data_IF_365184892428
#
_entry.id   IF_365184892428
#
_cell.length_a   1.000
_cell.length_b   1.000
_cell.length_c   1.000
_cell.angle_alpha   90.00
_cell.angle_beta   90.00
_cell.angle_gamma   90.00
#
_symmetry.space_group_name_H-M   'P 1'
#
loop_
_entity.id
_entity.type
_entity.pdbx_description
1 polymer ?
#
# COMPACT_ATOMS: atom_id res chain seq x y z
N UNK A 1 41.57 28.08 -5.30
CA UNK A 1 40.95 28.87 -5.74
C UNK A 1 41.00 27.79 -7.35
N UNK A 2 39.47 27.67 -7.50
CA UNK A 2 39.07 26.77 -9.22
C UNK A 2 37.64 26.16 -9.05
N UNK A 3 36.59 26.88 -9.41
CA UNK A 3 35.53 26.67 -9.84
C UNK A 3 34.57 25.37 -9.20
N UNK A 4 33.77 25.49 -9.19
CA UNK A 4 32.08 24.91 -8.55
C UNK A 4 31.80 24.46 -10.43
N UNK A 5 31.78 23.04 -10.63
CA UNK A 5 30.88 22.30 -11.85
C UNK A 5 29.27 22.30 -11.48
N UNK A 6 28.39 22.87 -11.89
CA UNK A 6 27.19 22.90 -11.74
C UNK A 6 26.66 22.53 -13.38
N UNK A 7 26.73 21.32 -13.33
CA UNK A 7 26.15 21.01 -14.59
C UNK A 7 25.92 19.43 -14.31
N UNK A 8 24.81 18.85 -14.07
CA UNK A 8 24.53 17.07 -14.38
C UNK A 8 22.80 17.58 -14.51
N UNK A 9 22.44 17.45 -15.76
CA UNK A 9 21.52 17.30 -16.12
C UNK A 9 21.54 16.99 -17.77
N UNK A 10 21.32 15.51 -18.03
CA UNK A 10 21.73 15.13 -19.43
C UNK A 10 19.82 15.53 -19.98
N UNK A 11 19.95 16.82 -20.44
CA UNK A 11 18.98 17.13 -21.32
C UNK A 11 20.02 17.99 -22.73
N UNK A 12 21.17 16.99 -23.12
CA UNK A 12 21.20 17.61 -24.39
C UNK A 12 20.65 16.95 -25.47
N UNK A 13 19.68 17.23 -25.91
CA UNK A 13 19.10 16.87 -27.03
C UNK A 13 18.78 18.00 -27.79
N UNK A 14 19.62 18.97 -28.13
CA UNK A 14 19.10 20.02 -28.79
C UNK A 14 20.00 20.90 -29.63
N UNK A 15 21.39 20.36 -30.07
CA UNK A 15 22.19 21.43 -30.07
C UNK A 15 22.88 20.83 -31.59
N UNK A 16 22.70 19.61 -32.27
CA UNK A 16 23.37 18.81 -33.45
C UNK A 16 22.65 19.32 -34.34
N UNK A 17 21.01 19.93 -34.52
CA UNK A 17 20.19 19.51 -36.19
C UNK A 17 20.94 21.10 -36.49
N UNK A 18 21.71 22.33 -36.28
CA UNK A 18 22.00 23.59 -36.87
C UNK A 18 22.50 23.62 -38.20
N UNK A 19 22.71 22.40 -38.89
CA UNK A 19 23.37 21.84 -40.12
C UNK A 19 22.40 21.37 -41.15
N UNK A 20 20.81 20.76 -41.28
CA UNK A 20 20.31 20.25 -42.56
C UNK A 20 18.76 20.87 -42.38
N UNK A 21 18.22 21.83 -43.26
CA UNK A 21 17.35 21.95 -43.44
C UNK A 21 16.06 23.07 -42.35
N UNK A 22 15.50 23.59 -43.30
CA UNK A 22 14.17 24.35 -42.22
C UNK A 22 13.19 23.75 -42.27
N UNK A 23 13.34 22.83 -41.11
CA UNK A 23 12.14 21.98 -40.92
C UNK A 23 12.29 22.07 -39.21
N UNK A 24 10.91 22.61 -39.01
CA UNK A 24 11.08 22.89 -37.37
C UNK A 24 11.16 21.35 -36.36
N UNK A 25 11.45 21.00 -35.45
CA UNK A 25 11.38 19.93 -34.75
C UNK A 25 10.02 20.05 -35.08
N UNK A 26 9.77 18.25 -34.85
CA UNK A 26 8.30 17.91 -34.88
C UNK A 26 7.28 18.53 -33.83
N UNK A 27 6.25 18.42 -33.71
CA UNK A 27 5.72 19.73 -32.53
C UNK A 27 5.21 17.97 -31.74
N UNK A 28 5.58 17.95 -30.60
CA UNK A 28 4.69 17.45 -29.56
C UNK A 28 3.22 17.02 -30.31
N UNK A 29 2.28 16.44 -29.89
CA UNK A 29 1.10 16.17 -29.96
C UNK A 29 0.29 17.32 -28.60
N UNK A 30 1.07 17.04 -27.47
CA UNK A 30 0.97 18.29 -26.26
C UNK A 30 1.51 19.75 -26.85
N UNK A 31 1.89 20.09 -27.46
CA UNK A 31 2.81 21.54 -28.17
C UNK A 31 1.52 21.79 -28.72
N UNK A 32 0.84 20.99 -29.69
CA UNK A 32 -0.09 21.02 -30.93
C UNK A 32 -1.07 21.20 -30.50
N UNK A 33 -1.68 20.78 -29.51
CA UNK A 33 -2.92 21.00 -28.45
C UNK A 33 -3.02 21.71 -27.91
N UNK A 34 -1.57 22.08 -27.69
CA UNK A 34 -1.68 23.65 -26.00
C UNK A 34 -2.32 22.94 -25.08
N UNK A 35 -2.09 21.26 -24.59
CA UNK A 35 -2.42 20.76 -23.50
C UNK A 35 -1.26 19.63 -22.68
N UNK A 36 -0.72 20.17 -21.77
CA UNK A 36 0.18 19.09 -20.95
C UNK A 36 0.07 18.00 -21.47
N UNK A 37 1.11 16.84 -21.89
CA UNK A 37 1.32 15.37 -21.91
C UNK A 37 0.54 14.59 -20.55
N UNK A 38 0.24 14.86 -19.80
CA UNK A 38 -0.58 14.13 -19.16
C UNK A 38 -1.91 14.36 -18.81
N UNK A 39 -2.50 14.96 -19.76
CA UNK A 39 -3.77 15.77 -19.93
C UNK A 39 -4.65 15.16 -21.11
N UNK A 40 -3.63 15.00 -22.00
CA UNK A 40 -3.60 14.20 -23.60
C UNK A 40 -4.84 13.78 -23.75
N UNK A 41 -5.13 12.44 -22.56
CA UNK A 41 -5.89 11.47 -22.72
C UNK A 41 -7.32 12.17 -21.36
N UNK A 42 -7.24 13.09 -21.23
CA UNK A 42 -8.65 13.62 -20.58
C UNK A 42 -9.29 14.45 -21.62
N UNK A 43 -10.72 14.15 -21.74
CA UNK A 43 -11.46 14.36 -23.17
C UNK A 43 -12.44 15.08 -22.01
N UNK A 44 -12.88 16.44 -21.95
CA UNK A 44 -14.05 17.21 -21.78
C UNK A 44 -15.69 16.45 -21.31
N UNK A 45 -15.88 16.18 -23.07
CA UNK A 45 -16.92 15.46 -23.13
C UNK A 45 -16.62 14.20 -22.57
N UNK A 46 -16.04 13.28 -21.66
CA UNK A 46 -16.33 12.03 -20.90
C UNK A 46 -16.31 12.50 -19.72
N UNK A 47 -16.44 13.78 -18.97
CA UNK A 47 -16.49 14.02 -17.81
C UNK A 47 -17.68 13.86 -17.31
N UNK A 48 -18.16 13.16 -16.02
CA UNK A 48 -19.13 13.01 -15.65
C UNK A 48 -19.65 13.68 -14.50
N UNK A 49 -20.62 14.04 -15.10
CA UNK A 49 -21.15 15.51 -13.81
C UNK A 49 -22.11 15.24 -12.68
N UNK A 50 -22.24 13.79 -13.23
CA UNK A 50 -23.28 12.48 -11.66
C UNK A 50 -22.46 11.72 -10.94
N UNK A 51 -22.17 11.54 -10.19
CA UNK A 51 -21.26 10.48 -9.18
C UNK A 51 -22.32 9.88 -8.47
N UNK A 52 -22.00 8.31 -8.59
CA UNK A 52 -22.40 7.39 -8.18
C UNK A 52 -21.85 6.91 -6.26
N UNK A 53 -22.61 7.71 -5.05
CA UNK A 53 -22.34 7.33 -4.00
C UNK A 53 -22.13 5.82 -3.82
N UNK A 54 -21.07 5.14 -2.81
CA UNK A 54 -20.61 4.35 -2.76
C UNK A 54 -20.33 4.62 -0.91
N UNK A 55 -21.39 3.74 0.18
CA UNK A 55 -21.62 4.37 1.11
C UNK A 55 -20.81 2.64 1.87
N UNK A 56 -19.94 3.16 2.74
CA UNK A 56 -19.17 2.18 3.42
C UNK A 56 -19.18 2.03 5.07
N UNK A 57 -20.11 3.04 5.46
CA UNK A 57 -20.71 3.18 6.79
C UNK A 57 -20.80 2.04 7.33
N UNK A 58 -21.49 0.90 6.80
CA UNK A 58 -21.60 -0.31 7.69
C UNK A 58 -20.16 -1.61 7.67
N UNK A 59 -19.08 -0.81 6.93
CA UNK A 59 -17.66 -1.20 6.86
C UNK A 59 -17.40 -1.00 8.36
N UNK A 60 -17.44 0.12 8.00
CA UNK A 60 -16.78 1.09 9.71
C UNK A 60 -17.04 0.64 10.99
N UNK A 61 -18.69 0.78 10.79
CA UNK A 61 -19.29 -0.08 11.80
C UNK A 61 -19.01 -1.56 12.30
N UNK A 62 -18.53 -2.27 11.27
CA UNK A 62 -18.38 -3.69 11.26
C UNK A 62 -16.46 -3.55 12.29
N UNK A 63 -15.79 -2.91 11.35
CA UNK A 63 -14.71 -2.97 12.10
C UNK A 63 -14.45 -2.34 13.13
N UNK A 64 -15.55 -1.38 13.77
CA UNK A 64 -15.43 -0.61 15.16
C UNK A 64 -16.02 -1.92 16.14
N UNK A 65 -17.08 -2.81 15.95
CA UNK A 65 -17.18 -4.17 16.96
C UNK A 65 -16.07 -4.78 16.90
N UNK A 66 -14.95 -5.14 16.44
CA UNK A 66 -13.81 -5.97 16.35
C UNK A 66 -12.70 -5.48 17.16
N UNK A 67 -12.65 -3.98 16.92
CA UNK A 67 -11.54 -2.79 18.17
C UNK A 67 -12.36 -2.35 18.70
N UNK A 68 -13.66 -3.09 20.08
CA UNK A 68 -14.19 -3.18 20.89
C UNK A 68 -14.53 -4.33 21.34
N UNK A 69 -14.17 -5.97 20.89
CA UNK A 69 -13.88 -7.01 21.07
C UNK A 69 -12.84 -7.00 22.40
N UNK A 70 -13.54 -7.66 23.71
CA UNK A 70 -11.75 -7.37 24.36
C UNK A 70 -11.28 -9.04 24.10
N UNK A 71 -10.02 -8.73 23.82
CA UNK A 71 -9.02 -9.41 23.30
C UNK A 71 -8.98 -11.15 24.56
N UNK A 72 -9.22 -12.46 23.33
CA UNK A 72 -9.97 -13.60 23.91
C UNK A 72 -9.01 -13.64 25.11
N UNK A 73 -9.14 -14.16 26.15
CA UNK A 73 -8.33 -14.54 27.38
C UNK A 73 -7.46 -15.63 27.40
N UNK A 74 -6.51 -16.04 26.28
CA UNK A 74 -5.98 -16.63 25.99
C UNK A 74 -4.95 -16.79 27.30
N UNK A 75 -4.59 -17.99 27.84
CA UNK A 75 -3.85 -18.22 29.24
C UNK A 75 -2.27 -18.74 29.29
N UNK A 76 -2.10 -17.77 27.87
CA UNK A 76 -0.31 -17.63 27.28
C UNK A 76 0.02 -16.31 27.82
N UNK A 77 1.07 -16.74 28.75
CA UNK A 77 2.35 -15.45 29.22
C UNK A 77 3.01 -14.67 27.90
N UNK A 78 2.82 -13.61 27.42
CA UNK A 78 3.71 -13.34 26.75
C UNK A 78 4.83 -11.85 27.29
N UNK A 79 5.94 -12.16 26.66
CA UNK A 79 6.91 -11.28 27.22
C UNK A 79 6.74 -9.61 26.96
N UNK A 80 6.11 -9.90 25.36
CA UNK A 80 5.84 -8.20 24.91
C UNK A 80 4.47 -8.47 24.05
N UNK A 81 3.89 -7.16 23.39
CA UNK A 81 2.89 -6.94 22.41
C UNK A 81 3.32 -7.86 21.19
N UNK A 82 4.49 -7.73 20.77
CA UNK A 82 5.24 -8.23 19.24
C UNK A 82 4.81 -9.63 19.15
N UNK A 83 5.34 -10.72 20.49
CA UNK A 83 5.29 -11.64 20.37
C UNK A 83 3.52 -12.35 20.32
N UNK A 84 3.14 -11.57 20.91
CA UNK A 84 1.03 -11.66 21.28
C UNK A 84 0.54 -11.25 19.78
N UNK A 85 1.25 -10.68 18.91
CA UNK A 85 0.60 -10.35 17.83
C UNK A 85 1.16 -11.44 16.80
N UNK A 86 2.30 -11.97 16.56
CA UNK A 86 3.08 -12.79 15.96
C UNK A 86 2.43 -14.36 16.40
N UNK A 87 1.82 -14.45 17.46
CA UNK A 87 0.87 -15.62 17.40
C UNK A 87 -0.32 -15.61 16.96
N UNK A 88 -1.10 -14.65 17.00
CA UNK A 88 -2.43 -14.03 16.33
C UNK A 88 -2.10 -14.40 14.87
N UNK A 89 -0.72 -13.78 13.93
CA UNK A 89 -0.25 -13.59 13.01
C UNK A 89 -0.33 -14.99 12.40
N UNK A 90 0.08 -16.21 13.39
CA UNK A 90 0.38 -17.39 12.51
C UNK A 90 -0.43 -18.44 12.92
N UNK A 91 -1.68 -18.12 13.66
CA UNK A 91 -3.22 -18.45 13.81
C UNK A 91 -3.94 -17.92 12.65
N UNK A 92 -3.73 -16.99 12.31
CA UNK A 92 -4.19 -16.61 10.81
C UNK A 92 -3.47 -17.28 9.49
N UNK A 93 -1.85 -17.78 9.58
CA UNK A 93 -1.65 -18.16 8.46
C UNK A 93 -2.39 -19.57 8.43
N UNK A 94 -2.00 -20.18 9.71
CA UNK A 94 -2.63 -21.69 9.58
C UNK A 94 -4.15 -21.99 8.95
N UNK A 95 -5.20 -20.71 9.64
CA UNK A 95 -6.33 -21.18 9.44
C UNK A 95 -6.44 -20.84 7.51
N UNK A 96 -5.41 -20.04 6.64
CA UNK A 96 -5.74 -19.27 5.56
C UNK A 96 -5.30 -21.08 4.98
N UNK A 97 -4.20 -21.41 4.88
CA UNK A 97 -3.67 -22.71 4.12
C UNK A 97 -4.45 -23.65 4.50
N UNK A 98 -5.49 -23.63 5.08
CA UNK A 98 -6.11 -24.64 4.93
C UNK A 98 -7.36 -24.56 3.83
N UNK A 99 -7.35 -23.53 3.07
CA UNK A 99 -8.47 -22.76 2.20
C UNK A 99 -7.64 -22.56 0.17
N UNK A 100 -8.14 -23.32 -0.56
CA UNK A 100 -7.45 -23.16 -1.83
C UNK A 100 -7.31 -22.04 -1.94
N UNK A 101 -6.25 -21.61 -2.73
CA UNK A 101 -5.95 -19.93 -3.31
C UNK A 101 -6.65 -19.50 -4.45
N UNK A 102 -7.60 -18.57 -5.19
CA UNK A 102 -8.37 -18.73 -5.91
C UNK A 102 -7.83 -17.40 -6.77
N UNK A 103 -7.50 -17.63 -8.35
CA UNK A 103 -7.21 -17.26 -8.98
C UNK A 103 -8.15 -15.90 -10.22
N UNK A 104 -7.92 -15.00 -9.38
CA UNK A 104 -8.62 -13.85 -10.25
C UNK A 104 -8.11 -13.00 -11.57
N UNK A 105 -8.89 -13.49 -12.40
CA UNK A 105 -8.83 -13.26 -13.86
C UNK A 105 -9.01 -11.53 -14.28
N UNK A 106 -10.45 -11.19 -13.29
CA UNK A 106 -10.82 -9.55 -13.22
C UNK A 106 -11.15 -9.39 -12.57
N UNK A 107 -10.67 -8.19 -12.27
CA UNK A 107 -10.89 -7.11 -10.98
C UNK A 107 -11.54 -6.03 -11.76
N UNK A 108 -13.14 -5.96 -11.01
CA UNK A 108 -14.29 -4.99 -11.49
C UNK A 108 -14.85 -4.58 -10.04
N UNK A 109 -16.10 -4.41 -10.30
CA UNK A 109 -16.90 -3.70 -9.23
C UNK A 109 -16.96 -4.58 -8.03
N UNK A 110 -17.53 -5.62 -8.22
CA UNK A 110 -18.10 -6.71 -7.34
C UNK A 110 -16.39 -7.28 -6.36
N UNK A 111 -15.50 -7.50 -7.28
CA UNK A 111 -13.87 -7.92 -6.81
C UNK A 111 -13.51 -6.90 -5.88
N UNK A 112 -13.67 -5.69 -6.61
CA UNK A 112 -13.08 -4.82 -5.79
C UNK A 112 -13.70 -4.36 -4.24
N UNK A 113 -15.08 -3.93 -4.54
CA UNK A 113 -15.82 -3.77 -2.99
C UNK A 113 -15.71 -5.36 -1.89
N UNK A 114 -16.02 -6.24 -2.45
CA UNK A 114 -15.06 -8.16 -1.56
C UNK A 114 -13.90 -7.75 -0.76
N UNK A 115 -12.91 -7.06 -1.81
CA UNK A 115 -11.23 -7.00 -1.50
C UNK A 115 -11.63 -5.71 -0.50
N UNK A 116 -11.82 -4.57 -0.68
CA UNK A 116 -11.88 -3.40 0.72
C UNK A 116 -13.09 -3.74 1.82
N UNK A 117 -14.05 -5.01 1.62
CA UNK A 117 -14.70 -4.90 3.09
C UNK A 117 -13.67 -5.96 3.84
N UNK A 118 -12.83 -7.32 2.92
CA UNK A 118 -12.40 -8.41 3.59
C UNK A 118 -10.99 -7.90 4.11
N UNK A 119 -10.17 -7.32 3.36
CA UNK A 119 -9.07 -6.55 3.82
C UNK A 119 -8.96 -5.68 4.51
N UNK A 120 -10.01 -4.83 4.80
CA UNK A 120 -10.26 -3.87 6.04
C UNK A 120 -10.66 -4.41 7.16
N UNK A 121 -11.36 -5.33 7.25
CA UNK A 121 -12.02 -6.24 8.39
C UNK A 121 -11.15 -7.04 8.82
N UNK A 122 -10.10 -7.35 7.77
CA UNK A 122 -8.63 -8.50 8.37
C UNK A 122 -7.60 -7.17 9.13
N UNK A 123 -7.67 -6.36 8.22
CA UNK A 123 -6.58 -4.94 8.70
C UNK A 123 -7.23 -4.55 10.34
N UNK A 124 -8.54 -4.33 10.53
CA UNK A 124 -9.53 -4.27 12.19
C UNK A 124 -8.83 -5.35 13.05
N UNK A 125 -8.73 -6.65 12.47
CA UNK A 125 -9.23 -7.70 13.36
C UNK A 125 -7.20 -7.91 13.93
N UNK A 126 -6.44 -7.51 13.04
CA UNK A 126 -4.97 -7.57 13.45
C UNK A 126 -4.81 -6.33 14.02
N UNK A 127 -5.10 -4.90 13.99
CA UNK A 127 -5.40 -3.89 15.15
C UNK A 127 -5.59 -4.27 16.41
N UNK A 128 -7.11 -5.31 16.36
CA UNK A 128 -7.16 -5.57 17.72
C UNK A 128 -6.54 -6.76 18.61
N UNK A 129 -5.56 -7.19 17.91
CA UNK A 129 -4.38 -8.06 18.84
C UNK A 129 -3.38 -7.42 19.04
N UNK A 130 -3.27 -6.00 18.74
CA UNK A 130 -2.30 -4.88 19.38
C UNK A 130 -2.34 -4.33 20.64
N UNK A 131 -1.94 -5.10 21.88
CA UNK A 131 -2.49 -4.55 23.10
C UNK A 131 -2.34 -2.97 23.54
N UNK A 132 -1.56 -2.32 22.97
CA UNK A 132 -1.05 -0.79 23.67
C UNK A 132 -2.56 -0.02 22.64
N UNK A 133 -2.60 -0.59 21.40
CA UNK A 133 -3.80 0.30 20.61
C UNK A 133 -4.91 -0.17 21.05
N UNK A 134 -5.20 -0.99 21.00
CA UNK A 134 -6.58 -1.72 21.94
C UNK A 134 -6.86 -0.45 23.12
N UNK A 135 -5.64 0.04 24.05
CA UNK A 135 -6.24 1.02 24.99
C UNK A 135 -6.30 2.23 24.82
N UNK A 136 -5.98 2.32 23.77
CA UNK A 136 -7.03 3.92 22.75
C UNK A 136 -8.27 4.38 22.44
N UNK A 137 -8.40 5.16 22.71
CA UNK A 137 -9.91 5.77 22.40
C UNK A 137 -10.41 5.33 20.93
N UNK A 138 -11.70 5.38 21.36
CA UNK A 138 -12.21 4.19 20.24
C UNK A 138 -12.10 5.80 18.42
N UNK A 139 -12.07 7.09 18.63
CA UNK A 139 -12.15 7.67 17.51
C UNK A 139 -10.62 7.40 17.06
N UNK A 140 -9.58 7.85 17.77
CA UNK A 140 -8.10 7.23 17.71
C UNK A 140 -8.07 6.04 17.00
N UNK A 141 -8.41 4.95 17.79
CA UNK A 141 -8.19 3.81 16.52
C UNK A 141 -8.80 3.61 15.36
N UNK A 142 -9.99 4.24 14.89
CA UNK A 142 -10.90 3.88 14.04
C UNK A 142 -9.72 5.65 12.71
N UNK A 143 -9.27 6.68 13.34
CA UNK A 143 -8.37 7.42 12.47
C UNK A 143 -7.17 6.57 11.92
N UNK A 144 -6.64 5.92 13.00
CA UNK A 144 -5.66 5.01 12.64
C UNK A 144 -5.64 3.74 10.86
N UNK A 145 -6.83 3.44 11.81
CA UNK A 145 -7.32 2.01 10.87
C UNK A 145 -8.16 2.92 9.13
N UNK A 146 -8.28 3.57 9.46
CA UNK A 146 -9.13 4.21 8.28
C UNK A 146 -7.61 4.97 7.42
N UNK A 147 -6.47 5.51 8.27
CA UNK A 147 -5.71 5.90 7.01
C UNK A 147 -4.26 4.75 6.77
N UNK A 148 -4.49 3.59 7.30
CA UNK A 148 -3.43 3.08 7.18
C UNK A 148 -3.43 1.58 6.85
N UNK A 149 -4.67 0.92 6.51
CA UNK A 149 -5.45 -0.25 6.15
C UNK A 149 -4.66 -0.91 4.68
N UNK A 150 -5.03 0.21 3.64
CA UNK A 150 -4.05 0.08 2.46
C UNK A 150 -2.80 -0.49 2.39
N UNK A 151 -2.09 0.17 3.57
CA UNK A 151 -0.77 0.23 3.77
C UNK A 151 -0.52 -1.15 4.50
N UNK A 152 -1.29 -1.66 5.15
CA UNK A 152 -1.31 -3.09 5.82
C UNK A 152 -1.33 -4.18 4.58
N UNK A 153 -2.64 -3.52 4.15
CA UNK A 153 -2.58 -4.60 3.08
C UNK A 153 -1.33 -4.91 1.78
N UNK A 154 -1.01 -3.77 1.74
CA UNK A 154 -0.05 -3.73 0.41
C UNK A 154 1.69 -4.89 1.11
N UNK A 155 1.79 -4.15 1.99
CA UNK A 155 2.79 -5.21 2.58
C UNK A 155 2.89 -6.37 3.45
N UNK A 156 1.18 -6.86 3.31
CA UNK A 156 1.02 -8.11 3.98
C UNK A 156 1.06 -9.04 3.25
N UNK A 157 0.38 -8.62 1.81
CA UNK A 157 0.34 -9.74 0.42
C UNK A 157 1.22 -9.36 0.05
N UNK A 158 2.61 -8.45 -0.23
CA UNK A 158 3.60 -8.87 -0.60
C UNK A 158 4.74 -9.80 0.17
N UNK A 159 4.57 -9.67 1.15
CA UNK A 159 4.94 -10.76 2.05
C UNK A 159 4.52 -11.86 2.37
N UNK A 160 2.83 -12.34 1.71
CA UNK A 160 2.45 -13.64 1.53
C UNK A 160 2.90 -13.83 0.12
N UNK A 161 2.98 -13.32 -0.74
CA UNK A 161 3.24 -13.12 -2.16
C UNK A 161 4.93 -14.21 -2.31
N UNK A 162 5.90 -13.29 -1.59
CA UNK A 162 7.32 -13.96 -1.51
C UNK A 162 7.62 -15.05 -0.82
N UNK A 163 6.70 -15.77 -0.05
CA UNK A 163 6.56 -16.91 0.96
C UNK A 163 6.61 -17.91 0.04
N UNK A 164 4.92 -17.52 -1.07
CA UNK A 164 4.36 -18.58 -1.71
C UNK A 164 5.59 -18.95 -3.50
N UNK A 165 6.19 -17.42 -3.30
CA UNK A 165 7.14 -17.64 -4.03
C UNK A 165 8.30 -18.37 -3.87
N UNK A 166 9.35 -18.33 -2.25
CA UNK A 166 9.62 -19.11 -1.90
C UNK A 166 9.62 -20.57 -2.17
N UNK A 167 8.35 -20.86 -1.70
CA UNK A 167 8.07 -22.61 -1.88
C UNK A 167 7.59 -22.84 -3.27
N UNK A 168 7.73 -22.32 -4.12
CA UNK A 168 7.42 -22.40 -5.69
C UNK A 168 5.92 -22.97 -5.31
N UNK A 169 4.89 -22.26 -4.54
CA UNK A 169 3.67 -22.85 -5.12
C UNK A 169 2.78 -21.46 -5.84
N UNK A 170 3.37 -20.67 -6.02
CA UNK A 170 3.19 -19.33 -7.35
C UNK A 170 4.06 -19.41 -8.23
N UNK A 171 3.48 -18.83 -9.78
CA UNK A 171 4.94 -18.61 -10.68
C UNK A 171 5.50 -16.69 -9.78
N UNK A 172 6.69 -16.40 -10.36
CA UNK A 172 7.19 -15.22 -10.25
C UNK A 172 6.16 -13.98 -10.79
N UNK A 173 4.99 -14.59 -11.18
CA UNK A 173 4.09 -12.97 -12.28
C UNK A 173 2.94 -12.97 -11.31
N UNK A 174 2.69 -14.11 -10.16
CA UNK A 174 1.50 -14.32 -9.67
C UNK A 174 1.35 -13.84 -8.47
N UNK A 175 1.01 -12.59 -7.75
CA UNK A 175 0.94 -11.88 -7.18
C UNK A 175 -0.63 -11.99 -6.06
N UNK A 176 -0.54 -12.12 -4.62
CA UNK A 176 -1.44 -12.02 -3.99
C UNK A 176 -2.23 -10.96 -3.86
N UNK A 177 -3.67 -10.79 -3.83
CA UNK A 177 -4.22 -9.36 -3.87
C UNK A 177 -4.98 -9.09 -2.66
N UNK A 178 -5.79 -10.40 -1.97
CA UNK A 178 -6.64 -10.09 -1.22
C UNK A 178 -6.58 -12.06 -0.31
N UNK A 179 -7.69 -11.53 0.51
CA UNK A 179 -7.23 -12.63 1.40
C UNK A 179 -7.43 -14.07 0.81
N UNK A 180 -6.99 -15.49 0.30
CA UNK A 180 -7.15 -16.64 -0.28
C UNK A 180 -7.24 -16.25 -1.82
N UNK A 181 -6.85 -15.30 -2.54
CA UNK A 181 -6.99 -14.62 -3.46
C UNK A 181 -5.51 -13.58 -4.36
N UNK A 182 -5.30 -14.35 -5.37
CA UNK A 182 -4.23 -13.89 -6.19
C UNK A 182 -4.40 -13.88 -7.74
N UNK A 183 -3.96 -13.08 -8.54
CA UNK A 183 -3.42 -12.83 -9.66
C UNK A 183 -2.01 -12.72 -10.09
N UNK A 184 -2.43 -13.16 -11.89
CA UNK A 184 -0.86 -12.69 -12.81
C UNK A 184 -0.99 -11.13 -13.56
N UNK A 185 0.35 -10.72 -12.44
CA UNK A 185 0.17 -8.91 -13.32
C UNK A 185 0.44 -8.51 -14.68
N UNK A 186 0.58 -9.91 -15.47
CA UNK A 186 0.67 -9.76 -16.69
C UNK A 186 -0.40 -9.71 -17.49
N UNK A 187 -1.41 -11.05 -16.95
CA UNK A 187 -2.62 -11.11 -17.56
C UNK A 187 -4.12 -10.86 -16.94
N UNK A 188 -4.23 -9.98 -16.05
CA UNK A 188 -5.42 -9.82 -15.24
C UNK A 188 -5.93 -8.39 -15.89
N UNK A 189 -7.10 -8.53 -16.24
CA UNK A 189 -7.99 -7.87 -16.65
C UNK A 189 -8.90 -6.67 -15.88
N UNK A 190 -8.81 -5.77 -16.02
CA UNK A 190 -9.22 -4.37 -15.04
C UNK A 190 -11.04 -3.57 -15.85
N UNK A 191 -12.10 -4.04 -15.15
CA UNK A 191 -13.23 -3.61 -15.43
C UNK A 191 -13.32 -2.45 -14.88
N UNK A 192 -12.85 -0.72 -15.34
CA UNK A 192 -12.73 0.37 -14.74
C UNK A 192 -14.45 0.84 -15.25
N UNK A 193 -15.33 0.37 -16.05
CA UNK A 193 -16.91 0.85 -16.56
C UNK A 193 -17.37 1.73 -15.53
N UNK A 194 -17.54 0.78 -14.56
CA UNK A 194 -18.14 0.79 -12.70
C UNK A 194 -17.92 2.20 -12.40
N UNK A 195 -16.63 3.21 -12.03
CA UNK A 195 -16.42 3.78 -11.82
C UNK A 195 -15.38 5.15 -12.93
N UNK A 196 -15.34 4.92 -14.14
CA UNK A 196 -14.70 6.14 -15.25
C UNK A 196 -16.23 5.91 -16.40
N UNK A 197 -15.86 6.67 -16.95
CA UNK A 197 -16.14 6.92 -18.57
C UNK A 197 -14.91 6.56 -19.36
N UNK A 198 -13.50 6.16 -18.94
CA UNK A 198 -12.60 6.17 -19.65
C UNK A 198 -12.13 4.82 -20.09
N UNK A 199 -10.90 4.53 -21.05
CA UNK A 199 -11.07 3.02 -20.80
C UNK A 199 -9.84 3.04 -20.34
N UNK A 200 -9.56 1.70 -20.22
CA UNK A 200 -8.36 1.19 -19.29
C UNK A 200 -6.83 1.64 -19.96
N UNK A 201 -6.83 1.89 -21.40
CA UNK A 201 -6.01 2.32 -22.28
C UNK A 201 -5.82 3.66 -21.91
N UNK A 202 -6.57 4.87 -21.23
CA UNK A 202 -6.30 6.11 -21.43
C UNK A 202 -5.91 6.36 -20.22
N UNK A 203 -6.40 5.61 -19.14
CA UNK A 203 -5.77 5.45 -17.68
C UNK A 203 -4.24 4.58 -17.40
N UNK A 204 -4.14 4.00 -18.73
CA UNK A 204 -3.31 3.12 -17.80
C UNK A 204 -1.54 3.83 -17.77
N UNK A 205 -1.56 5.00 -18.23
CA UNK A 205 -0.24 5.86 -17.87
C UNK A 205 -0.45 6.60 -16.27
N UNK A 206 -1.99 6.97 -16.00
CA UNK A 206 -2.26 7.39 -15.06
C UNK A 206 -2.18 6.24 -14.01
N UNK A 207 -2.79 5.28 -14.29
CA UNK A 207 -3.06 4.12 -12.81
C UNK A 207 -1.95 2.86 -13.06
N UNK A 208 -1.47 2.44 -14.03
CA UNK A 208 -0.79 1.51 -13.91
C UNK A 208 0.89 1.45 -13.92
N UNK A 209 2.05 2.34 -14.54
CA UNK A 209 3.06 2.21 -14.49
C UNK A 209 4.42 2.13 -13.97
N UNK A 210 3.82 2.45 -12.56
CA UNK A 210 5.34 2.78 -11.64
C UNK A 210 5.04 1.46 -10.35
N UNK A 211 3.76 0.48 -10.30
CA UNK A 211 3.56 -0.51 -9.06
C UNK A 211 4.15 -1.64 -9.43
N UNK A 212 4.30 -2.63 -10.60
CA UNK A 212 4.95 -3.54 -11.00
C UNK A 212 6.24 -3.82 -10.24
N UNK A 213 7.06 -2.85 -10.87
CA UNK A 213 8.59 -2.55 -10.43
C UNK A 213 9.12 -2.81 -8.63
N UNK A 214 8.23 -1.57 -7.93
CA UNK A 214 8.35 -1.56 -7.06
C UNK A 214 7.64 -2.83 -6.17
N UNK A 215 6.48 -3.62 -6.62
CA UNK A 215 5.85 -4.79 -5.95
C UNK A 215 7.22 -6.21 -6.19
N UNK A 216 7.87 -6.17 -6.94
CA UNK A 216 8.61 -7.22 -7.88
C UNK A 216 10.13 -6.66 -6.80
N UNK A 217 10.31 -5.55 -6.58
CA UNK A 217 11.84 -5.47 -5.52
C UNK A 217 11.76 -5.19 -4.42
N UNK A 218 10.37 -5.55 -3.69
CA UNK A 218 9.87 -5.47 -2.60
C UNK A 218 9.58 -7.01 -2.13
N UNK A 219 9.26 -7.71 -3.19
CA UNK A 219 8.68 -9.39 -3.23
C UNK A 219 10.22 -9.81 -3.36
N UNK A 220 11.15 -9.26 -3.79
CA UNK A 220 12.57 -9.79 -3.77
C UNK A 220 13.15 -9.73 -2.73
N UNK A 221 13.17 -8.74 -1.77
CA UNK A 221 13.78 -8.13 -0.80
C UNK A 221 13.03 -8.95 0.43
N UNK A 222 11.90 -9.35 0.37
CA UNK A 222 11.02 -10.32 1.34
C UNK A 222 11.54 -11.99 1.08
N UNK A 223 11.63 -11.90 -0.25
CA UNK A 223 11.87 -13.20 -0.43
C UNK A 223 13.31 -13.56 -0.08
N UNK A 224 14.45 -12.57 -0.03
CA UNK A 224 15.60 -13.22 0.12
C UNK A 224 15.88 -12.92 2.00
N UNK A 225 15.30 -12.14 2.36
CA UNK A 225 15.24 -12.29 4.02
C UNK A 225 14.85 -12.99 4.48
N UNK A 226 13.38 -13.45 3.96
CA UNK A 226 12.75 -14.45 4.81
C UNK A 226 12.06 -13.45 6.36
N UNK A 227 11.55 -12.68 6.62
CA UNK A 227 11.23 -12.17 7.50
C UNK A 227 10.50 -13.35 9.09
N UNK A 228 10.62 -13.29 9.72
CA UNK A 228 10.07 -13.65 11.14
C UNK A 228 8.68 -12.86 11.01
N UNK A 229 7.68 -13.91 11.99
CA UNK A 229 6.32 -12.92 11.92
C UNK A 229 6.46 -12.21 13.17
N UNK A 230 7.52 -12.09 13.55
CA UNK A 230 7.74 -11.17 15.15
C UNK A 230 8.67 -9.94 13.83
N UNK A 231 9.26 -9.35 12.89
CA UNK A 231 9.80 -8.94 11.81
C UNK A 231 8.87 -8.20 10.85
N UNK A 232 7.66 -9.07 10.65
CA UNK A 232 6.89 -8.62 10.07
C UNK A 232 5.47 -7.86 10.63
N UNK A 233 5.34 -8.33 11.66
CA UNK A 233 4.70 -7.64 12.44
C UNK A 233 5.16 -6.01 12.59
N UNK A 234 6.59 -5.66 13.07
CA UNK A 234 7.37 -4.85 13.54
C UNK A 234 7.20 -3.83 12.14
N UNK A 235 7.46 -4.36 11.20
CA UNK A 235 7.37 -3.91 9.81
C UNK A 235 5.73 -3.01 9.47
N UNK A 236 5.00 -4.09 9.49
CA UNK A 236 3.96 -3.46 9.66
C UNK A 236 3.19 -2.21 10.59
N UNK A 237 3.46 -2.16 12.02
CA UNK A 237 2.88 -1.16 12.65
C UNK A 237 3.56 -0.25 12.63
N UNK A 238 5.20 -0.27 11.89
CA UNK A 238 6.28 0.93 11.95
C UNK A 238 5.39 1.69 10.54
N UNK A 239 5.17 0.73 9.75
CA UNK A 239 4.42 0.87 8.27
C UNK A 239 2.73 2.45 8.56
N UNK A 240 2.34 1.39 9.47
CA UNK A 240 0.75 1.66 9.41
C UNK A 240 0.40 3.11 10.03
N UNK A 241 1.66 3.15 11.61
CA UNK A 241 1.68 4.24 12.44
C UNK A 241 2.32 5.08 12.16
N UNK A 242 3.22 4.99 11.27
CA UNK A 242 3.83 6.44 10.91
C UNK A 242 3.30 6.98 9.36
N UNK A 243 2.31 6.56 9.03
CA UNK A 243 1.59 7.15 7.86
C UNK A 243 0.57 7.80 8.60
N UNK A 244 -0.49 7.36 9.62
CA UNK A 244 -1.42 8.03 10.37
C UNK A 244 -1.09 8.71 11.36
N UNK A 245 0.59 9.09 11.86
CA UNK A 245 1.30 10.20 12.77
C UNK A 245 1.67 11.40 11.61
N UNK A 246 1.56 11.05 10.53
CA UNK A 246 2.10 11.96 9.69
C UNK A 246 1.02 12.75 9.02
N UNK A 247 -0.37 11.68 9.13
CA UNK A 247 -1.47 12.24 8.66
C UNK A 247 -2.00 13.48 9.65
N UNK A 248 -2.35 12.87 10.38
CA UNK A 248 -3.26 13.41 11.57
C UNK A 248 -2.45 14.50 12.58
N UNK A 249 -1.19 14.14 12.38
CA UNK A 249 -0.20 15.77 13.35
C UNK A 249 -0.85 15.39 15.25
N UNK A 250 -0.66 15.90 16.00
CA UNK A 250 -0.85 16.25 17.59
C UNK A 250 -1.11 15.17 18.30
N UNK A 251 -2.17 14.73 18.85
CA UNK A 251 -2.67 13.94 19.66
C UNK A 251 -2.21 12.71 18.87
N UNK A 252 -2.52 12.12 17.97
CA UNK A 252 -2.30 10.80 16.83
C UNK A 252 -0.97 10.49 16.80
N UNK A 253 -0.15 11.87 16.71
CA UNK A 253 1.10 11.60 16.20
C UNK A 253 1.96 11.13 17.71
N UNK A 254 1.52 11.99 18.58
CA UNK A 254 2.59 11.54 19.91
C UNK A 254 1.78 10.07 20.15
N UNK A 255 0.88 9.61 20.03
CA UNK A 255 0.41 8.37 20.23
C UNK A 255 1.56 7.34 19.12
N UNK A 256 0.78 7.87 18.21
CA UNK A 256 2.15 6.44 17.00
C UNK A 256 2.91 6.38 17.38
N UNK A 257 3.79 7.79 17.96
CA UNK A 257 5.24 7.90 18.01
C UNK A 257 5.54 7.02 19.07
N UNK A 258 4.91 7.50 20.41
CA UNK A 258 4.77 6.19 21.62
C UNK A 258 4.79 4.73 21.42
N UNK A 259 3.82 4.18 20.81
CA UNK A 259 3.58 2.75 19.97
C UNK A 259 4.86 2.21 19.03
N UNK A 260 5.36 3.03 18.07
CA UNK A 260 6.59 2.63 17.68
C UNK A 260 7.72 2.36 18.56
N UNK A 261 7.85 3.61 19.37
CA UNK A 261 9.44 3.05 20.45
C UNK A 261 8.90 1.95 21.12
N UNK A 262 7.99 1.58 21.60
CA UNK A 262 7.78 0.65 22.27
C UNK A 262 7.66 -0.72 21.55
N UNK A 263 7.33 -0.82 20.17
CA UNK A 263 7.69 -1.88 19.54
C UNK A 263 9.16 -2.09 19.05
N UNK A 264 10.05 -0.81 18.75
CA UNK A 264 11.31 -0.94 18.44
C UNK A 264 12.23 -1.65 19.61
N UNK A 265 11.72 -1.21 20.97
CA UNK A 265 12.52 -1.97 22.06
C UNK A 265 12.21 -3.04 22.27
N UNK A 266 11.04 -3.56 21.96
CA UNK A 266 10.47 -4.92 22.10
C UNK A 266 11.59 -5.87 20.63
N UNK A 267 11.26 -5.01 19.69
CA UNK A 267 12.05 -5.81 18.58
C UNK A 267 14.05 -6.16 18.71
N UNK A 268 14.40 -4.76 19.78
CA UNK A 268 15.57 -5.17 19.80
C UNK A 268 16.26 -5.64 20.66
N UNK A 269 14.81 -5.73 21.60
CA UNK A 269 15.02 -6.92 23.06
C UNK A 269 15.20 -8.44 22.17
N UNK A 270 14.05 -8.92 21.39
CA UNK A 270 14.34 -9.97 20.87
C UNK A 270 15.40 -10.54 19.66
N UNK A 271 15.74 -9.55 19.36
CA UNK A 271 17.30 -9.73 18.28
C UNK A 271 18.49 -9.76 19.60
N UNK A 272 18.53 -9.35 20.77
CA UNK A 272 19.60 -9.34 21.31
C UNK A 272 19.42 -10.54 22.77
N UNK A 273 17.87 -10.29 23.17
CA UNK A 273 17.50 -11.42 24.24
C UNK A 273 17.70 -12.66 23.52
N UNK A 274 17.05 -12.83 22.84
CA UNK A 274 16.33 -14.40 22.51
C UNK A 274 17.04 -14.84 20.91
N UNK A 275 17.23 -13.93 20.10
CA UNK A 275 18.42 -14.77 18.68
C UNK A 275 19.98 -13.72 19.23
N UNK A 276 20.08 -13.75 20.43
CA UNK A 276 21.67 -13.24 20.72
C UNK A 276 22.25 -12.37 19.45
N UNK A 277 21.59 -11.98 18.93
CA UNK A 277 22.41 -11.47 17.38
C UNK A 277 22.62 -9.84 18.14
N UNK A 278 24.12 -9.53 17.82
CA UNK A 278 24.30 -8.16 18.11
C UNK A 278 24.42 -7.40 16.97
N UNK A 279 24.45 -7.81 15.56
CA UNK A 279 24.79 -6.82 14.32
C UNK A 279 23.52 -7.16 13.52
N UNK A 280 22.06 -6.90 13.99
CA UNK A 280 21.39 -7.06 13.39
C UNK A 280 20.50 -5.83 12.51
N UNK A 281 21.30 -4.45 12.59
CA UNK A 281 21.12 -3.43 12.09
C UNK A 281 21.12 -3.24 10.38
N UNK A 282 22.13 -3.81 9.83
CA UNK A 282 21.97 -4.37 8.51
C UNK A 282 20.69 -4.82 7.98
N UNK A 283 20.41 -6.13 8.20
CA UNK A 283 19.00 -6.79 8.24
C UNK A 283 17.88 -5.49 8.66
N UNK A 284 17.53 -5.16 9.63
CA UNK A 284 16.58 -4.27 9.80
C UNK A 284 16.55 -3.10 9.16
N UNK A 285 18.05 -2.52 8.31
CA UNK A 285 18.01 -1.43 7.43
C UNK A 285 17.38 -2.47 5.91
N UNK A 286 17.79 -3.17 5.41
CA UNK A 286 17.33 -4.04 4.14
C UNK A 286 15.66 -3.88 4.69
N UNK A 287 15.09 -4.31 6.00
CA UNK A 287 13.50 -4.80 5.88
C UNK A 287 12.62 -2.98 5.89
N UNK A 288 13.54 -2.39 6.36
CA UNK A 288 12.67 -1.08 6.25
C UNK A 288 13.05 -0.33 4.69
N UNK A 289 13.89 -0.86 3.83
CA UNK A 289 13.97 -0.31 2.56
C UNK A 289 12.24 -1.00 2.03
N UNK A 290 11.52 -1.81 2.36
CA UNK A 290 10.68 -2.62 1.88
C UNK A 290 9.49 -1.13 2.07
N UNK A 291 9.60 -1.03 3.59
CA UNK A 291 8.34 0.03 4.20
C UNK A 291 8.52 1.52 3.51
N UNK A 292 9.66 2.00 2.98
CA UNK A 292 10.03 3.30 2.83
C UNK A 292 9.51 3.26 1.07
N UNK A 293 10.04 1.52 0.18
CA UNK A 293 9.34 1.62 -1.31
C UNK A 293 7.67 1.72 -0.99
N UNK A 294 7.26 1.14 0.07
CA UNK A 294 5.48 1.04 0.30
C UNK A 294 5.27 2.06 0.50
N UNK A 295 5.70 3.47 1.31
CA UNK A 295 5.34 4.62 1.56
C UNK A 295 5.40 5.34 0.46
N UNK A 296 6.90 5.24 -0.61
CA UNK A 296 7.12 6.22 -1.66
C UNK A 296 5.65 6.22 -2.51
N UNK A 297 5.15 4.80 -3.01
CA UNK A 297 4.14 4.45 -3.77
C UNK A 297 3.01 4.70 -3.16
N UNK A 298 2.73 4.66 -2.03
CA UNK A 298 1.48 5.33 -1.09
C UNK A 298 1.69 6.94 -1.33
N UNK A 299 2.76 7.73 -1.74
CA UNK A 299 2.38 9.53 -1.44
C UNK A 299 2.63 9.60 -3.46
N UNK A 300 3.20 8.90 -3.76
CA UNK A 300 2.75 8.66 -5.76
C UNK A 300 1.54 8.71 -5.51
N UNK A 301 0.33 7.75 -5.37
CA UNK A 301 -0.85 7.46 -5.30
C UNK A 301 -1.71 8.45 -4.90
N UNK A 302 -1.19 9.57 -3.51
CA UNK A 302 -2.05 10.50 -3.08
C UNK A 302 -1.81 11.57 -4.47
N UNK A 303 -1.06 11.91 -5.17
CA UNK A 303 -0.57 12.80 -5.83
C UNK A 303 -1.63 12.62 -7.02
N UNK A 304 -1.59 11.24 -7.50
CA UNK A 304 -2.79 10.87 -8.31
C UNK A 304 -4.14 10.98 -8.39
N UNK A 305 -4.20 10.35 -7.29
CA UNK A 305 -5.19 10.64 -7.16
C UNK A 305 -6.39 11.89 -6.71
N UNK A 306 -5.35 12.90 -6.19
CA UNK A 306 -5.78 14.22 -6.22
C UNK A 306 -5.71 15.09 -7.33
N UNK A 307 -4.98 14.66 -8.55
CA UNK A 307 -5.29 15.35 -10.08
C UNK A 307 -6.42 13.90 -10.50
N UNK A 308 -6.55 12.72 -10.23
CA UNK A 308 -8.07 12.62 -10.68
C UNK A 308 -9.19 13.23 -10.20
N UNK A 309 -9.17 13.77 -9.23
CA UNK A 309 -10.17 14.25 -8.79
C UNK A 309 -10.33 15.93 -9.13
N UNK A 310 -9.33 16.04 -9.50
CA UNK A 310 -8.82 17.57 -10.14
C UNK A 310 -9.75 17.53 -11.88
N UNK A 311 -9.46 16.83 -12.08
CA UNK A 311 -9.82 16.30 -13.80
C UNK A 311 -11.11 15.90 -14.02
N UNK A 312 -11.49 15.47 -12.68
CA UNK A 312 -13.12 14.30 -12.49
C UNK A 312 -13.26 13.29 -13.33
N UNK A 313 -12.09 12.40 -13.12
CA UNK A 313 -11.84 11.44 -14.39
C UNK A 313 -12.71 10.17 -13.46
N UNK A 314 -13.05 10.15 -12.42
CA UNK A 314 -13.81 9.01 -11.62
C UNK A 314 -15.32 9.54 -11.56
N UNK A 315 -16.45 8.49 -11.87
CA UNK A 315 -18.01 8.58 -11.76
C UNK A 315 -18.24 8.05 -10.04
N UNK A 316 -17.32 7.96 -9.34
CA UNK A 316 -17.74 7.54 -8.25
C UNK A 316 -17.33 8.30 -6.90
N UNK A 317 -18.25 8.43 -5.53
CA UNK A 317 -17.89 8.65 -4.97
C UNK A 317 -17.76 8.10 -3.41
N UNK A 318 -16.92 7.85 -2.24
CA UNK A 318 -17.39 7.58 -1.31
C UNK A 318 -17.66 8.01 -0.24
N UNK A 319 -18.71 7.28 0.98
CA UNK A 319 -18.94 8.38 2.35
C UNK A 319 -17.55 8.66 2.90
N UNK A 320 -16.93 7.87 3.03
CA UNK A 320 -15.48 8.01 3.69
C UNK A 320 -14.17 8.01 2.99
N UNK A 321 -14.16 9.15 1.93
CA UNK A 321 -13.33 9.45 0.98
C UNK A 321 -11.83 9.14 1.94
N UNK A 322 -11.24 9.26 3.24
CA UNK A 322 -10.40 9.11 3.56
C UNK A 322 -9.69 7.87 3.79
N UNK A 323 -10.30 6.93 3.64
CA UNK A 323 -9.90 5.53 3.30
C UNK A 323 -9.36 5.26 2.29
N UNK A 324 -9.55 5.59 1.31
CA UNK A 324 -9.38 5.27 -0.49
C UNK A 324 -8.18 6.15 -1.16
N UNK A 325 -7.81 7.26 -0.63
CA UNK A 325 -6.87 8.00 -0.84
C UNK A 325 -5.50 7.49 -1.38
N UNK A 326 -5.11 6.26 -1.23
CA UNK A 326 -4.08 5.65 -1.91
C UNK A 326 -4.60 4.45 -2.46
N UNK A 327 -5.86 4.03 -2.82
CA UNK A 327 -6.36 2.41 -3.51
C UNK A 327 -6.19 2.78 -5.04
#
# INVERSE_FOLDING_TARGET
>A
MGKFQSDRDLISNSNNYLARGKVSPPQSLASFVGRPEFILCCEPDKISHVKTLIDVSDLIYKASSYLQEDPILIPYKFENSLEKMTLAMEDMKIRRAKKPVQFVKTIGKAESLIFYETNFIAAAQWFSGFPEFTSLDMNVKLEILKSSWLLWLRLEKLAETADYHRRHVLGSDVFMCSEGACLNVETFELDLKWCTNYSVEQLRNFMIPVIEDHWRQSVAILTELEPSNIELNFMLIQLCLNEAGKKFQGKILDVTDRLMQIQANNLHDYYTKKLKLTNYSSRLTKLMKVNQAIAADARERKEKAYLAEIFNLFTVEYSHPEMFEIA
#
